data_IF_424635050578
#
_entry.id   IF_424635050578
#
_cell.length_a   1.000
_cell.length_b   1.000
_cell.length_c   1.000
_cell.angle_alpha   90.00
_cell.angle_beta   90.00
_cell.angle_gamma   90.00
#
_symmetry.space_group_name_H-M   'P 1'
#
loop_
_entity.id
_entity.type
_entity.pdbx_description
1 polymer ?
#
# COMPACT_ATOMS: atom_id res chain seq x y z
N UNK A 1 -23.56 -8.68 -4.12
CA UNK A 1 -22.47 -7.24 -4.85
C UNK A 1 -23.32 -7.40 -6.58
N UNK A 2 -24.14 -5.76 -6.52
CA UNK A 2 -24.67 -5.89 -7.92
C UNK A 2 -23.82 -5.43 -9.24
N UNK A 3 -23.98 -6.04 -10.39
CA UNK A 3 -23.26 -5.51 -11.00
C UNK A 3 -23.22 -4.42 -11.82
N UNK A 4 -23.32 -3.27 -11.08
CA UNK A 4 -23.03 -2.10 -11.40
C UNK A 4 -22.39 -1.37 -9.90
N UNK A 5 -21.96 -2.27 -8.86
CA UNK A 5 -20.84 -2.08 -8.65
C UNK A 5 -20.02 -2.54 -8.81
N UNK A 6 -19.69 -3.54 -9.75
CA UNK A 6 -18.53 -4.39 -10.10
C UNK A 6 -18.07 -3.08 -11.15
N UNK A 7 -18.79 -2.61 -12.28
CA UNK A 7 -18.35 -1.47 -13.12
C UNK A 7 -18.04 -0.19 -12.67
N UNK A 8 -18.65 0.21 -11.28
CA UNK A 8 -18.33 1.49 -10.69
C UNK A 8 -16.87 1.25 -10.32
N UNK A 9 -16.61 -0.01 -9.26
CA UNK A 9 -14.87 -0.40 -9.56
C UNK A 9 -13.93 0.17 -9.97
N UNK A 10 -14.20 -0.94 -11.47
CA UNK A 10 -13.30 -0.41 -12.33
C UNK A 10 -13.29 0.37 -12.77
N UNK A 11 -14.21 1.16 -13.31
CA UNK A 11 -14.16 2.68 -13.64
C UNK A 11 -12.94 3.84 -12.39
N UNK A 12 -13.09 3.25 -11.37
CA UNK A 12 -12.53 4.12 -10.06
C UNK A 12 -11.11 3.41 -10.53
N UNK A 13 -10.71 2.32 -10.54
CA UNK A 13 -9.40 1.55 -10.63
C UNK A 13 -8.47 2.01 -11.75
N UNK A 14 -9.35 2.39 -13.14
CA UNK A 14 -8.75 3.17 -13.90
C UNK A 14 -8.59 4.81 -13.97
N UNK A 15 -9.43 5.16 -13.41
CA UNK A 15 -9.11 6.72 -12.72
C UNK A 15 -7.70 7.00 -11.70
N UNK A 16 -7.50 5.89 -10.72
CA UNK A 16 -5.89 5.64 -10.03
C UNK A 16 -4.64 5.09 -10.76
N UNK A 17 -4.96 4.52 -11.59
CA UNK A 17 -3.84 3.69 -12.25
C UNK A 17 -3.46 4.82 -13.49
N UNK A 18 -4.42 5.48 -14.35
CA UNK A 18 -3.97 6.42 -15.33
C UNK A 18 -4.18 7.78 -15.53
N UNK A 19 -4.99 8.22 -14.34
CA UNK A 19 -5.87 10.07 -14.35
C UNK A 19 -4.66 10.75 -14.98
N UNK A 20 -5.21 11.64 -15.41
CA UNK A 20 -6.70 12.45 -16.08
C UNK A 20 -6.96 11.31 -17.44
N UNK A 21 -8.23 10.59 -17.64
CA UNK A 21 -8.23 10.03 -18.68
C UNK A 21 -10.01 10.06 -19.48
N UNK A 22 -10.14 10.03 -20.54
CA UNK A 22 -11.69 10.45 -20.90
C UNK A 22 -12.69 8.95 -20.66
N UNK A 23 -13.67 9.29 -20.83
CA UNK A 23 -15.41 8.44 -20.49
C UNK A 23 -14.87 7.45 -21.83
N UNK A 24 -14.55 7.65 -22.72
CA UNK A 24 -14.18 7.33 -24.26
C UNK A 24 -13.45 6.21 -23.59
N UNK A 25 -12.04 6.35 -23.66
CA UNK A 25 -10.71 5.12 -23.06
C UNK A 25 -11.23 4.29 -21.97
N UNK A 26 -11.97 4.73 -20.39
CA UNK A 26 -12.25 4.25 -19.60
C UNK A 26 -13.52 3.18 -20.75
N UNK A 27 -14.50 3.28 -21.64
CA UNK A 27 -14.92 2.51 -22.06
C UNK A 27 -14.64 1.26 -22.64
N UNK A 28 -13.67 1.76 -23.87
CA UNK A 28 -12.90 0.88 -24.70
C UNK A 28 -12.59 -0.36 -24.13
N UNK A 29 -11.19 0.46 -22.59
CA UNK A 29 -10.49 -0.77 -21.67
C UNK A 29 -11.74 -1.80 -21.06
N UNK A 30 -12.92 -1.21 -20.52
CA UNK A 30 -13.78 -1.70 -19.62
C UNK A 30 -14.87 -2.73 -20.92
N UNK A 31 -15.09 -2.63 -22.48
CA UNK A 31 -15.83 -3.09 -23.37
C UNK A 31 -17.42 -2.48 -22.77
N UNK A 32 -17.31 -0.91 -22.73
CA UNK A 32 -18.44 -0.72 -21.77
C UNK A 32 -18.92 0.91 -23.05
N UNK A 33 -20.09 0.70 -23.20
CA UNK A 33 -20.17 2.10 -24.00
C UNK A 33 -20.00 3.32 -23.31
N UNK A 34 -19.26 4.90 -23.60
CA UNK A 34 -19.10 6.03 -23.02
C UNK A 34 -19.93 6.61 -22.56
N UNK A 35 -21.12 6.55 -22.57
CA UNK A 35 -22.59 6.93 -22.23
C UNK A 35 -23.06 5.96 -20.84
N UNK A 36 -22.97 4.84 -20.52
CA UNK A 36 -22.71 4.11 -19.62
C UNK A 36 -21.72 4.62 -18.31
N UNK A 37 -20.15 4.64 -18.73
CA UNK A 37 -19.31 5.14 -18.18
C UNK A 37 -19.40 6.68 -17.83
N UNK A 38 -19.88 7.45 -18.45
CA UNK A 38 -20.78 8.66 -17.92
C UNK A 38 -21.28 8.95 -16.75
N UNK A 39 -22.09 7.67 -16.95
CA UNK A 39 -23.48 7.95 -15.68
C UNK A 39 -22.57 7.65 -14.02
N UNK A 40 -22.09 6.43 -14.46
CA UNK A 40 -20.99 6.56 -13.28
C UNK A 40 -20.12 7.60 -12.76
N UNK A 41 -19.35 8.31 -13.68
CA UNK A 41 -18.58 9.48 -13.61
C UNK A 41 -18.91 10.56 -12.96
N UNK A 42 -20.42 10.85 -13.68
CA UNK A 42 -20.78 11.88 -13.19
C UNK A 42 -21.89 11.60 -11.34
N UNK A 43 -22.15 10.29 -11.46
CA UNK A 43 -22.36 9.77 -9.75
C UNK A 43 -21.30 9.53 -8.79
N UNK A 44 -19.40 9.69 -9.10
CA UNK A 44 -18.25 9.98 -8.71
C UNK A 44 -18.10 11.82 -8.71
N UNK A 45 -18.45 12.45 -9.16
CA UNK A 45 -18.52 13.76 -9.39
C UNK A 45 -19.68 14.25 -8.45
N UNK A 46 -20.46 14.30 -8.62
CA UNK A 46 -21.81 14.57 -7.33
C UNK A 46 -21.38 14.07 -5.96
N UNK A 47 -20.52 12.90 -5.85
CA UNK A 47 -20.02 12.17 -4.56
C UNK A 47 -18.81 13.49 -4.15
N UNK A 48 -18.21 14.17 -5.07
CA UNK A 48 -17.38 14.02 -4.73
C UNK A 48 -15.96 13.76 -4.50
N UNK A 49 -16.27 12.53 -4.93
CA UNK A 49 -15.00 11.21 -5.27
C UNK A 49 -14.25 11.82 -6.67
N UNK A 50 -14.68 12.13 -7.87
CA UNK A 50 -14.00 12.44 -9.12
C UNK A 50 -14.15 13.78 -9.54
N UNK A 51 -13.58 14.20 -10.51
CA UNK A 51 -13.34 15.90 -10.59
C UNK A 51 -13.18 15.80 -12.21
N UNK A 52 -13.47 16.56 -13.00
CA UNK A 52 -12.79 16.91 -13.89
C UNK A 52 -11.97 17.57 -14.28
N UNK A 53 -11.08 17.00 -15.42
CA UNK A 53 -9.45 17.90 -15.53
C UNK A 53 -9.58 18.90 -16.90
N UNK A 54 -9.02 19.63 -17.16
CA UNK A 54 -9.41 20.29 -18.28
C UNK A 54 -7.94 19.35 -18.97
N UNK A 55 -8.19 19.09 -20.03
CA UNK A 55 -7.32 18.67 -21.21
C UNK A 55 -5.95 19.70 -21.22
N UNK A 56 -4.68 19.37 -21.41
CA UNK A 56 -3.56 19.95 -21.25
C UNK A 56 -3.48 20.21 -22.86
N UNK A 57 -3.40 22.01 -22.92
CA UNK A 57 -3.06 22.31 -24.65
C UNK A 57 -2.15 21.80 -25.47
N UNK A 58 -1.15 20.74 -24.60
CA UNK A 58 -0.36 20.40 -25.34
C UNK A 58 -0.64 18.54 -26.54
N UNK A 59 -1.63 18.61 -25.78
CA UNK A 59 -2.47 17.14 -26.57
C UNK A 59 -3.43 17.53 -27.17
N UNK A 60 -3.27 18.42 -28.02
CA UNK A 60 -4.45 18.72 -29.38
C UNK A 60 -3.97 18.57 -30.72
N UNK A 61 -4.66 17.25 -31.13
CA UNK A 61 -3.95 16.71 -32.23
C UNK A 61 -5.73 16.64 -32.57
N UNK A 62 -6.62 17.85 -33.08
CA UNK A 62 -7.73 17.58 -33.62
C UNK A 62 -9.02 18.30 -33.75
N UNK A 63 -9.83 18.55 -34.76
CA UNK A 63 -10.67 19.27 -34.75
C UNK A 63 -11.64 19.04 -33.84
N UNK A 64 -12.15 19.98 -32.98
CA UNK A 64 -13.23 19.79 -32.19
C UNK A 64 -13.08 19.60 -30.48
N UNK A 65 -14.52 20.10 -29.80
CA UNK A 65 -14.56 20.62 -28.20
C UNK A 65 -13.63 19.44 -27.68
N UNK A 66 -12.30 19.68 -26.68
CA UNK A 66 -11.89 18.72 -26.12
C UNK A 66 -12.54 18.25 -25.18
N UNK A 67 -12.28 17.00 -25.43
CA UNK A 67 -12.59 15.58 -24.34
C UNK A 67 -12.89 15.82 -23.14
N UNK A 68 -13.79 16.10 -22.46
CA UNK A 68 -13.39 16.10 -20.77
C UNK A 68 -12.92 14.88 -20.22
N UNK A 69 -11.63 15.05 -19.68
CA UNK A 69 -10.69 14.45 -18.55
C UNK A 69 -11.12 14.23 -17.27
N UNK A 70 -11.55 13.03 -16.77
CA UNK A 70 -11.99 12.82 -15.49
C UNK A 70 -10.48 12.26 -14.93
N UNK A 71 -10.68 12.77 -13.26
CA UNK A 71 -9.61 12.42 -12.44
C UNK A 71 -10.26 12.26 -11.41
N UNK A 72 -9.73 11.32 -10.29
CA UNK A 72 -10.01 10.74 -8.83
C UNK A 72 -9.71 12.00 -7.68
N UNK A 73 -10.33 12.59 -6.93
CA UNK A 73 -10.12 13.73 -6.05
C UNK A 73 -9.49 12.69 -4.58
N UNK A 74 -9.14 13.82 -3.38
CA UNK A 74 -8.81 12.98 -2.69
C UNK A 74 -9.33 12.41 -1.77
N UNK A 75 -10.94 12.82 -1.99
CA UNK A 75 -12.26 12.41 -0.96
C UNK A 75 -12.47 11.37 -1.74
N UNK A 76 -11.88 10.51 -2.70
CA UNK A 76 -12.13 9.81 -3.71
C UNK A 76 -11.16 8.47 -3.75
N UNK A 77 -10.41 8.77 -3.54
CA UNK A 77 -8.82 7.57 -3.05
C UNK A 77 -9.23 7.53 -1.61
N UNK A 78 -9.90 8.24 -0.79
CA UNK A 78 -9.92 8.25 0.73
C UNK A 78 -11.23 6.80 0.68
N UNK A 79 -12.41 7.14 0.27
CA UNK A 79 -13.38 6.33 0.35
C UNK A 79 -13.37 4.83 -0.30
N UNK A 80 -12.15 4.45 -0.64
CA UNK A 80 -12.28 3.48 -1.60
C UNK A 80 -11.87 1.93 -0.35
N UNK A 81 -11.20 2.78 0.51
CA UNK A 81 -9.91 1.98 1.31
C UNK A 81 -11.43 1.25 2.92
N UNK A 82 -12.26 1.92 3.10
CA UNK A 82 -12.70 2.01 4.13
C UNK A 82 -13.64 1.01 4.41
N UNK A 83 -14.70 -0.16 3.41
CA UNK A 83 -15.09 -1.45 4.10
C UNK A 83 -14.85 -1.91 4.60
N UNK A 84 -13.75 -2.72 4.27
CA UNK A 84 -12.63 -3.99 4.27
C UNK A 84 -11.74 -3.51 5.72
N UNK A 85 -11.27 -2.06 5.70
CA UNK A 85 -10.37 -1.85 6.77
C UNK A 85 -11.55 -1.60 8.05
N UNK A 86 -12.62 -1.02 7.91
CA UNK A 86 -13.73 -1.27 8.84
C UNK A 86 -13.41 -2.45 10.11
N UNK A 87 -14.41 -3.34 8.91
CA UNK A 87 -14.40 -4.84 9.01
C UNK A 87 -13.11 -5.66 9.78
N UNK A 88 -11.80 -5.21 9.51
CA UNK A 88 -10.81 -5.89 10.19
C UNK A 88 -10.43 -4.73 11.11
N UNK A 89 -10.52 -3.41 11.37
CA UNK A 89 -10.81 -2.59 12.60
C UNK A 89 -11.65 -3.41 13.70
N UNK A 90 -13.01 -3.26 13.42
CA UNK A 90 -14.11 -3.95 14.27
C UNK A 90 -13.66 -5.64 14.89
N UNK A 91 -13.10 -6.38 13.92
CA UNK A 91 -12.96 -7.26 14.04
C UNK A 91 -11.69 -7.60 15.21
N UNK A 92 -10.27 -6.73 14.65
CA UNK A 92 -8.80 -6.45 15.61
C UNK A 92 -9.91 -6.22 17.17
N UNK A 93 -10.71 -4.86 17.06
CA UNK A 93 -11.45 -4.25 18.21
C UNK A 93 -11.86 -5.77 19.07
N UNK A 94 -12.90 -6.31 18.36
CA UNK A 94 -13.68 -7.80 18.90
C UNK A 94 -12.62 -8.56 19.44
N UNK A 95 -11.30 -9.05 18.49
CA UNK A 95 -10.35 -9.62 19.93
C UNK A 95 -9.57 -9.30 20.58
N UNK A 96 -9.33 -7.96 20.93
CA UNK A 96 -8.93 -7.27 22.36
C UNK A 96 -9.81 -7.70 23.16
N UNK A 97 -10.99 -7.29 22.83
CA UNK A 97 -12.20 -7.71 23.80
C UNK A 97 -12.05 -8.83 24.61
N UNK A 98 -11.99 -10.06 23.98
CA UNK A 98 -11.72 -10.89 23.80
C UNK A 98 -10.71 -11.69 24.73
N UNK A 99 -10.00 -11.26 23.95
CA UNK A 99 -8.28 -11.83 24.51
C UNK A 99 -7.41 -11.43 24.62
N UNK A 100 -7.56 -9.87 24.93
CA UNK A 100 -6.87 -8.54 25.84
C UNK A 100 -5.65 -8.66 24.82
N UNK A 101 -4.55 -7.77 25.23
CA UNK A 101 -3.77 -6.99 24.13
C UNK A 101 -2.91 -8.14 23.49
N UNK A 102 -2.18 -9.39 24.65
CA UNK A 102 -1.65 -10.33 24.46
C UNK A 102 -1.97 -11.23 22.96
N UNK A 103 -3.85 -11.29 22.97
CA UNK A 103 -4.01 -11.93 21.94
C UNK A 103 -4.02 -10.87 20.58
N UNK A 104 -3.63 -9.78 20.22
CA UNK A 104 -3.41 -8.60 18.89
C UNK A 104 -2.35 -8.89 18.90
N UNK A 105 -0.99 -8.89 19.75
CA UNK A 105 0.18 -9.45 19.68
C UNK A 105 0.66 -10.62 19.15
N UNK A 106 -0.12 -11.56 19.52
CA UNK A 106 0.15 -13.17 18.89
C UNK A 106 -0.40 -13.48 17.30
N UNK A 107 -1.60 -12.19 16.71
CA UNK A 107 -2.48 -12.51 15.88
C UNK A 107 -1.07 -11.42 15.49
N UNK A 108 -0.38 -10.36 15.06
CA UNK A 108 0.31 -9.68 14.62
C UNK A 108 1.61 -10.35 14.24
N UNK A 109 1.95 -11.14 15.55
CA UNK A 109 3.06 -11.76 14.74
C UNK A 109 2.93 -13.02 14.03
N UNK A 110 2.03 -13.72 14.19
CA UNK A 110 1.68 -15.16 13.35
C UNK A 110 1.29 -14.30 11.83
N UNK A 111 0.72 -12.85 11.76
CA UNK A 111 0.37 -12.63 10.25
C UNK A 111 1.74 -11.78 9.47
N UNK A 112 2.82 -11.59 10.41
CA UNK A 112 4.19 -10.79 9.67
C UNK A 112 4.67 -12.63 9.77
N UNK A 113 5.18 -13.59 10.39
CA UNK A 113 5.56 -14.79 10.14
C UNK A 113 4.92 -15.35 8.59
N UNK A 114 3.45 -15.15 8.55
CA UNK A 114 2.99 -15.31 7.25
C UNK A 114 3.72 -15.23 6.20
N UNK A 115 3.81 -14.05 5.87
CA UNK A 115 4.52 -13.25 5.22
C UNK A 115 5.92 -13.53 4.71
N UNK A 116 6.80 -13.46 6.19
CA UNK A 116 8.45 -13.84 5.77
C UNK A 116 8.33 -15.90 6.25
N UNK A 117 7.58 -15.99 6.57
CA UNK A 117 8.15 -17.76 6.63
C UNK A 117 9.10 -18.37 5.73
N UNK A 118 8.82 -17.93 4.92
CA UNK A 118 10.03 -19.15 3.66
C UNK A 118 11.23 -17.63 3.70
N UNK A 119 11.87 -16.62 4.37
CA UNK A 119 13.12 -15.78 3.83
C UNK A 119 13.86 -16.87 5.11
N UNK A 120 14.93 -16.89 4.91
CA UNK A 120 15.96 -17.85 5.76
C UNK A 120 17.07 -16.77 6.40
N UNK A 121 17.21 -16.54 7.75
CA UNK A 121 17.75 -15.68 8.37
C UNK A 121 19.32 -15.51 8.20
N UNK A 122 19.69 -13.85 8.38
CA UNK A 122 20.93 -13.86 7.80
C UNK A 122 21.90 -14.34 8.89
N UNK A 123 23.15 -14.77 8.22
CA UNK A 123 24.34 -14.53 9.32
C UNK A 123 24.61 -12.77 9.27
N UNK A 124 24.94 -12.55 10.72
CA UNK A 124 24.91 -10.50 10.75
C UNK A 124 26.28 -10.47 10.32
N UNK A 125 27.48 -11.69 10.55
CA UNK A 125 29.09 -11.14 10.23
C UNK A 125 29.06 -10.71 8.59
N UNK A 126 28.63 -11.41 8.04
CA UNK A 126 28.17 -11.58 6.56
C UNK A 126 27.27 -10.09 6.00
N UNK A 127 28.05 -8.90 5.64
CA UNK A 127 27.67 -8.15 5.28
C UNK A 127 26.41 -8.41 3.91
N UNK A 128 26.65 -9.69 2.96
CA UNK A 128 26.61 -9.09 1.48
C UNK A 128 25.45 -10.45 1.90
N UNK A 129 25.18 -10.98 2.74
CA UNK A 129 24.40 -11.86 3.31
C UNK A 129 22.83 -11.13 4.00
N UNK A 130 23.17 -10.01 4.86
CA UNK A 130 22.37 -9.32 5.32
C UNK A 130 21.87 -8.36 4.50
N UNK A 131 22.44 -8.02 3.40
CA UNK A 131 22.03 -7.41 2.35
C UNK A 131 20.83 -8.54 1.55
N UNK A 132 21.33 -9.44 0.92
CA UNK A 132 20.37 -10.05 0.15
C UNK A 132 19.44 -10.62 1.32
N UNK A 133 19.16 -10.85 2.59
CA UNK A 133 18.02 -10.86 3.44
C UNK A 133 17.20 -9.79 3.42
N UNK A 134 17.87 -8.53 3.86
CA UNK A 134 16.65 -7.42 3.10
C UNK A 134 15.80 -7.26 2.13
N UNK A 135 16.85 -7.98 0.77
CA UNK A 135 16.56 -7.76 -0.49
C UNK A 135 14.68 -8.84 -0.14
N UNK A 136 15.18 -10.13 0.23
CA UNK A 136 14.14 -11.04 0.26
C UNK A 136 13.04 -10.70 1.38
N UNK A 137 13.12 -10.01 2.28
CA UNK A 137 12.39 -9.31 2.81
C UNK A 137 10.99 -8.26 2.39
N UNK A 138 11.95 -7.38 1.66
CA UNK A 138 11.07 -6.52 0.86
C UNK A 138 9.92 -7.17 -0.15
N UNK A 139 11.17 -8.61 -0.97
CA UNK A 139 10.23 -9.19 -1.96
C UNK A 139 8.99 -10.38 -1.22
N UNK A 140 8.98 -10.60 -0.21
CA UNK A 140 7.99 -11.11 0.57
C UNK A 140 6.89 -10.14 0.95
N UNK A 141 7.01 -9.05 1.49
CA UNK A 141 6.68 -8.22 1.19
C UNK A 141 6.07 -7.44 -0.12
N UNK A 142 6.73 -7.67 -0.95
CA UNK A 142 5.82 -7.49 -2.66
C UNK A 142 4.93 -8.26 -3.19
N UNK A 143 4.93 -9.49 -2.54
CA UNK A 143 4.45 -10.91 -2.82
C UNK A 143 2.47 -10.35 -1.95
N UNK A 144 2.88 -9.37 -0.98
CA UNK A 144 1.10 -9.26 -0.14
C UNK A 144 1.18 -7.70 -0.75
N UNK A 145 1.68 -7.30 -1.76
CA UNK A 145 1.36 -5.41 -1.76
C UNK A 145 1.75 -4.56 -1.19
N UNK A 146 2.57 -4.23 -0.26
CA UNK A 146 3.41 -3.61 0.04
C UNK A 146 3.95 -2.39 0.03
N UNK A 147 4.20 -2.45 -1.58
CA UNK A 147 5.35 -2.02 -2.74
C UNK A 147 6.39 -1.82 -1.88
N UNK A 148 7.26 -2.81 -1.65
CA UNK A 148 8.64 -2.61 -0.84
C UNK A 148 9.53 -2.74 -2.00
N UNK A 149 10.86 -1.84 -1.38
CA UNK A 149 11.87 -1.56 -1.82
C UNK A 149 13.27 -1.49 -1.08
N UNK A 150 14.72 -2.48 -1.12
CA UNK A 150 15.98 -1.92 -0.42
C UNK A 150 16.47 -1.03 -1.36
N UNK A 151 17.43 0.28 -0.76
CA UNK A 151 18.18 0.87 -0.94
C UNK A 151 19.38 0.67 -0.10
N UNK A 152 20.74 1.00 -0.40
CA UNK A 152 21.83 1.12 0.33
C UNK A 152 21.84 2.84 0.81
N UNK A 153 21.98 3.11 1.94
CA UNK A 153 22.18 4.37 2.49
C UNK A 153 23.11 4.78 3.51
N UNK A 154 24.20 5.06 3.18
CA UNK A 154 24.98 5.59 4.55
C UNK A 154 26.16 4.48 4.84
N UNK A 155 26.38 3.75 6.21
CA UNK A 155 26.62 2.97 6.24
C UNK A 155 25.72 1.01 6.34
N UNK A 156 24.75 0.97 5.92
CA UNK A 156 23.30 0.55 6.14
C UNK A 156 23.09 0.51 4.85
N UNK A 157 21.66 -0.39 4.81
CA UNK A 157 20.95 -0.65 3.83
C UNK A 157 19.47 -0.03 4.54
N UNK A 158 18.49 0.67 3.77
CA UNK A 158 17.14 0.83 4.00
C UNK A 158 15.95 0.04 3.21
N UNK A 159 15.21 -0.93 4.03
CA UNK A 159 13.65 -1.36 3.66
C UNK A 159 12.77 -0.16 3.76
N UNK A 160 12.38 -0.10 2.78
CA UNK A 160 11.36 0.86 2.32
C UNK A 160 9.71 0.64 1.89
N UNK A 161 8.71 0.79 2.63
CA UNK A 161 7.32 -0.15 1.82
C UNK A 161 6.48 1.27 1.33
N UNK A 162 6.38 1.62 0.52
CA UNK A 162 5.96 2.52 -0.46
C UNK A 162 3.95 2.54 -0.53
N UNK A 163 3.83 1.06 0.07
CA UNK A 163 1.94 0.74 0.59
C UNK A 163 2.19 -0.01 1.49
N UNK A 164 0.63 0.50 2.44
CA UNK A 164 0.62 -0.16 3.55
C UNK A 164 -1.03 -0.57 3.55
N UNK A 165 -1.01 -2.29 3.10
CA UNK A 165 -2.86 -3.14 2.68
C UNK A 165 -3.66 -2.80 4.12
N UNK A 166 -2.66 -2.38 5.30
CA UNK A 166 -3.19 -2.53 6.92
C UNK A 166 -3.11 -1.24 7.42
N UNK A 167 -2.88 0.18 6.58
CA UNK A 167 -2.53 1.16 7.40
C UNK A 167 -3.41 2.01 8.17
N UNK A 168 -4.54 1.63 7.95
CA UNK A 168 -5.41 1.80 8.74
C UNK A 168 -5.74 1.28 10.09
N UNK A 169 -5.89 -0.12 10.16
CA UNK A 169 -6.19 -0.84 11.00
C UNK A 169 -4.37 -0.60 12.02
N UNK A 170 -3.59 -0.39 11.43
CA UNK A 170 -2.01 0.00 12.16
C UNK A 170 -2.32 1.00 13.11
N UNK A 171 -3.30 2.03 12.33
CA UNK A 171 -3.18 3.54 12.97
C UNK A 171 -3.80 3.14 14.37
N UNK A 172 -4.50 2.06 14.83
CA UNK A 172 -5.36 1.50 16.37
C UNK A 172 -4.55 0.95 16.35
N UNK A 173 -4.03 -0.32 16.02
CA UNK A 173 -3.13 -1.39 16.17
C UNK A 173 -1.91 -1.85 15.61
N UNK A 174 -1.08 -0.51 16.49
CA UNK A 174 0.73 -0.35 16.66
C UNK A 174 1.37 -1.76 16.38
N UNK A 175 0.99 -2.58 17.72
CA UNK A 175 1.39 -3.86 17.34
C UNK A 175 1.82 -4.35 16.15
N UNK A 176 1.02 -4.67 15.14
CA UNK A 176 1.17 -4.71 13.63
C UNK A 176 2.36 -4.70 12.90
N UNK A 177 3.33 -3.02 13.19
CA UNK A 177 4.22 -2.68 12.76
C UNK A 177 5.36 -2.77 13.89
N UNK A 178 4.86 -2.99 14.64
CA UNK A 178 5.88 -3.57 16.13
C UNK A 178 6.08 -4.94 15.77
N UNK A 179 5.60 -6.38 15.89
CA UNK A 179 5.77 -7.26 15.08
C UNK A 179 6.52 -7.34 13.99
N UNK A 180 6.37 -6.22 12.99
CA UNK A 180 6.81 -6.67 12.02
C UNK A 180 8.22 -5.95 12.22
N UNK A 181 8.58 -4.99 12.71
CA UNK A 181 9.92 -4.72 13.42
C UNK A 181 10.84 -5.63 13.88
N UNK A 182 10.04 -6.48 14.87
CA UNK A 182 10.86 -7.47 15.02
C UNK A 182 11.07 -8.45 14.72
N UNK A 183 10.14 -8.99 13.64
CA UNK A 183 10.44 -10.11 12.24
C UNK A 183 12.38 -9.67 11.58
N UNK A 184 11.82 -8.28 11.58
CA UNK A 184 12.97 -7.81 10.55
C UNK A 184 14.33 -7.74 11.56
N UNK A 185 14.09 -7.82 12.77
CA UNK A 185 15.50 -8.04 13.65
C UNK A 185 15.76 -9.12 13.72
N UNK A 186 15.02 -9.93 13.95
CA UNK A 186 15.09 -11.53 13.96
C UNK A 186 15.91 -12.41 12.79
N UNK A 187 15.30 -11.89 11.27
CA UNK A 187 15.41 -12.50 9.99
C UNK A 187 17.43 -11.76 10.05
N UNK A 188 17.34 -10.22 10.17
CA UNK A 188 18.68 -9.73 9.79
C UNK A 188 19.69 -9.89 11.07
N UNK A 189 19.47 -10.78 11.99
CA UNK A 189 20.66 -10.90 13.16
C UNK A 189 20.83 -9.61 14.05
N UNK A 190 20.64 -8.20 13.76
CA UNK A 190 20.75 -7.22 13.48
C UNK A 190 20.04 -6.41 14.66
N UNK A 191 20.19 -5.15 14.62
CA UNK A 191 19.61 -4.34 15.55
C UNK A 191 19.09 -3.22 14.29
N UNK A 192 17.26 -3.01 14.08
CA UNK A 192 17.00 -2.13 12.99
C UNK A 192 16.05 -1.21 13.75
N UNK A 193 16.09 -0.20 13.07
CA UNK A 193 15.51 1.43 13.40
C UNK A 193 14.36 1.05 12.69
N UNK A 194 13.22 1.81 13.01
CA UNK A 194 11.95 2.30 12.29
C UNK A 194 11.91 4.17 12.39
N UNK A 195 12.03 4.42 10.79
CA UNK A 195 11.91 5.65 10.70
C UNK A 195 10.96 6.60 10.66
N UNK A 196 10.69 6.00 9.98
CA UNK A 196 9.07 6.70 9.39
C UNK A 196 8.15 5.10 9.11
N UNK A 197 6.55 5.54 9.56
CA UNK A 197 5.40 4.64 9.35
C UNK A 197 4.45 5.18 8.47
N UNK A 198 3.67 4.89 7.15
CA UNK A 198 2.24 4.76 6.60
C UNK A 198 1.36 5.30 7.63
N UNK A 199 1.13 4.62 8.60
CA UNK A 199 0.23 4.51 10.17
C UNK A 199 0.53 5.81 10.70
N UNK A 200 1.49 6.10 11.09
CA UNK A 200 2.04 7.69 11.75
C UNK A 200 1.85 9.09 10.55
N UNK A 201 0.71 8.49 9.54
CA UNK A 201 0.93 9.73 8.05
C UNK A 201 2.30 9.97 7.04
N UNK A 202 3.30 9.20 7.55
CA UNK A 202 4.34 9.52 6.59
C UNK A 202 3.86 8.61 5.42
N UNK A 203 4.37 9.55 4.39
CA UNK A 203 4.51 8.66 2.74
C UNK A 203 5.13 7.55 2.34
N UNK A 204 5.98 7.02 3.48
CA UNK A 204 6.25 5.34 3.22
C UNK A 204 6.62 4.85 4.83
N UNK A 205 6.62 3.33 4.79
CA UNK A 205 7.56 3.24 6.14
C UNK A 205 8.93 2.97 6.00
N UNK A 206 9.96 3.56 6.60
CA UNK A 206 11.25 2.86 6.55
C UNK A 206 11.75 2.61 7.44
N UNK A 207 12.50 1.58 7.37
CA UNK A 207 13.43 0.95 8.06
C UNK A 207 14.52 0.82 8.22
N UNK A 208 15.60 1.69 8.71
CA UNK A 208 17.12 0.99 8.42
C UNK A 208 17.99 0.13 9.42
N UNK A 209 18.92 -0.81 8.59
CA UNK A 209 19.65 -1.75 9.00
C UNK A 209 21.12 -1.19 8.89
N UNK A 210 21.51 -1.26 10.06
CA UNK A 210 22.71 -0.83 9.91
C UNK A 210 23.78 -2.01 9.11
N UNK A 211 24.79 -1.80 8.69
CA UNK A 211 25.62 -3.17 7.95
C UNK A 211 27.19 -2.46 8.35
N UNK A 212 27.43 -2.53 9.88
CA UNK A 212 28.41 -2.46 10.16
C UNK A 212 29.12 -3.90 10.36
N UNK A 213 30.24 -4.18 10.13
CA UNK A 213 31.05 -5.48 10.02
C UNK A 213 31.59 -5.29 12.16
N UNK A 214 30.65 -6.32 12.41
CA UNK A 214 31.28 -6.73 13.66
C UNK A 214 32.28 -7.29 13.71
N UNK A 215 33.61 -6.38 13.01
CA UNK A 215 34.90 -6.69 13.44
C UNK A 215 35.16 -7.10 15.01
N UNK A 216 35.49 -8.10 15.67
CA UNK A 216 36.76 -8.17 16.65
C UNK A 216 36.82 -7.28 17.15
N UNK A 217 36.63 -7.10 18.73
CA UNK A 217 37.84 -6.66 19.37
C UNK A 217 38.29 -7.82 20.41
#
# INVERSE_FOLDING_TARGET
MSVEGQTRAAVVKLLLEEGPITASEIGTRLGLSAAGVRRHLDALIESGEARTASASSLRQRGRGRPAKQFQITATGRGRLGHTYDDLAGAAMRQLREIGGDAAIEEFAKRRVQAIVGDVEPADPTDVDNVEATADAIAEAFNAVGFAASTRPVGNGVQICQHHCPVSHVAEEFPELCEAEQQAFRQLLGTHVQRLATIANGDCACTTHVPLVSTGSR
#
